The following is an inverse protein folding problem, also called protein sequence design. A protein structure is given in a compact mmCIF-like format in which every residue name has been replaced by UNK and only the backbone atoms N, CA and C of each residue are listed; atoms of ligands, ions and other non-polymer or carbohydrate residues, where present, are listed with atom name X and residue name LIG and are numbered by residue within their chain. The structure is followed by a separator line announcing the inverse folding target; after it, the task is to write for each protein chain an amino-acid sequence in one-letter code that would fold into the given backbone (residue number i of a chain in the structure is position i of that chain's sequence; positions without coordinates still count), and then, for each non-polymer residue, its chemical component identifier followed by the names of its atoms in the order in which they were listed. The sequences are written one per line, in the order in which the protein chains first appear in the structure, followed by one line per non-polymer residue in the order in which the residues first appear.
data_IF_194641908755
#
_entry.id   IF_194641908755
#
_cell.length_a   1.000
_cell.length_b   1.000
_cell.length_c   1.000
_cell.angle_alpha   90.00
_cell.angle_beta   90.00
_cell.angle_gamma   90.00
#
_symmetry.space_group_name_H-M   'P 1'
#
loop_
_entity.id
_entity.type
_entity.pdbx_description
1 polymer ?
#
# COMPACT_ATOMS: atom_id res chain seq x y z
N UNK A 1 -20.56 -27.00 -26.57
CA UNK A 1 -20.90 -25.39 -26.22
C UNK A 1 -20.29 -24.39 -25.90
N UNK A 2 -19.38 -23.85 -26.01
CA UNK A 2 -18.54 -22.44 -25.15
C UNK A 2 -19.85 -21.56 -25.02
N UNK A 3 -20.10 -21.68 -24.15
CA UNK A 3 -20.74 -20.18 -23.25
C UNK A 3 -20.10 -19.01 -23.58
N UNK A 4 -20.60 -18.19 -24.36
CA UNK A 4 -20.76 -17.12 -24.25
C UNK A 4 -20.86 -16.13 -23.14
N UNK A 5 -19.35 -15.71 -22.10
CA UNK A 5 -19.79 -15.27 -21.24
C UNK A 5 -19.45 -13.92 -21.76
N UNK A 6 -20.28 -12.80 -21.52
CA UNK A 6 -20.63 -11.52 -21.93
C UNK A 6 -19.07 -10.73 -21.36
N UNK A 7 -18.54 -10.20 -22.29
CA UNK A 7 -17.34 -9.22 -21.42
C UNK A 7 -17.84 -8.07 -20.95
N UNK A 8 -17.83 -8.66 -19.39
CA UNK A 8 -18.03 -7.65 -18.40
C UNK A 8 -17.11 -6.31 -18.46
N UNK A 9 -17.63 -5.68 -18.54
CA UNK A 9 -17.89 -4.15 -18.57
C UNK A 9 -16.81 -3.96 -16.79
N UNK A 10 -15.50 -3.36 -17.05
CA UNK A 10 -14.65 -3.08 -15.84
C UNK A 10 -16.22 -1.89 -15.20
N UNK A 11 -15.52 -1.80 -13.55
CA UNK A 11 -16.66 -1.10 -12.96
C UNK A 11 -15.78 0.21 -12.55
N UNK A 12 -15.60 1.01 -13.72
CA UNK A 12 -14.48 2.19 -14.07
C UNK A 12 -15.05 3.01 -12.80
N UNK A 13 -15.79 3.13 -12.47
CA UNK A 13 -16.45 4.17 -11.38
C UNK A 13 -16.03 4.11 -10.22
N UNK A 14 -16.04 2.25 -9.65
CA UNK A 14 -15.85 1.77 -8.65
C UNK A 14 -14.27 1.66 -8.45
N UNK A 15 -13.31 1.98 -9.35
CA UNK A 15 -12.18 1.70 -9.49
C UNK A 15 -11.64 3.35 -9.29
N UNK A 16 -12.18 4.28 -9.75
CA UNK A 16 -11.76 5.58 -9.51
C UNK A 16 -12.11 6.27 -8.28
N UNK A 17 -13.21 5.70 -7.48
CA UNK A 17 -13.91 5.57 -5.98
C UNK A 17 -12.78 5.43 -5.15
N UNK A 18 -12.45 4.15 -5.60
CA UNK A 18 -11.28 3.16 -4.74
C UNK A 18 -9.95 4.09 -4.50
N UNK A 19 -9.47 4.41 -6.07
CA UNK A 19 -8.22 5.31 -6.31
C UNK A 19 -8.32 6.67 -5.13
N UNK A 20 -9.31 7.19 -5.38
CA UNK A 20 -10.10 8.44 -4.63
C UNK A 20 -9.57 8.14 -2.96
N UNK A 21 -9.94 7.23 -2.45
CA UNK A 21 -9.78 6.63 -1.36
C UNK A 21 -8.15 6.32 -0.85
N UNK A 22 -7.61 5.84 -1.49
CA UNK A 22 -6.10 5.66 -1.45
C UNK A 22 -5.54 6.77 -1.88
N UNK A 23 -5.79 7.91 -2.27
CA UNK A 23 -4.89 9.35 -2.34
C UNK A 23 -5.43 9.79 -1.10
N UNK A 24 -6.66 9.95 -0.77
CA UNK A 24 -6.78 11.10 0.68
C UNK A 24 -5.92 10.03 1.62
N UNK A 25 -6.24 8.54 1.78
CA UNK A 25 -5.26 7.80 2.57
C UNK A 25 -3.75 8.22 2.31
N UNK A 26 -3.28 8.08 1.48
CA UNK A 26 -1.48 9.03 1.09
C UNK A 26 -1.23 10.05 1.40
N UNK A 27 -2.86 11.36 1.25
CA UNK A 27 -2.65 12.63 1.31
C UNK A 27 -2.72 12.67 3.02
N UNK A 28 -3.26 12.09 3.86
CA UNK A 28 -3.34 11.71 5.28
C UNK A 28 -2.07 11.45 5.76
N UNK A 29 -1.17 10.20 5.20
CA UNK A 29 0.20 10.13 5.91
C UNK A 29 1.17 10.95 5.52
N UNK A 30 1.28 11.78 4.47
CA UNK A 30 2.18 12.42 4.01
C UNK A 30 1.91 13.78 5.10
N UNK A 31 0.87 14.23 5.30
CA UNK A 31 0.39 14.93 6.56
C UNK A 31 1.14 14.90 8.29
N UNK A 32 0.65 13.35 8.56
CA UNK A 32 1.28 12.55 9.63
C UNK A 32 2.77 12.61 9.59
N UNK A 33 3.36 12.15 8.47
CA UNK A 33 4.55 12.26 8.18
C UNK A 33 5.11 13.58 8.37
N UNK A 34 4.51 14.79 7.87
CA UNK A 34 5.20 16.24 8.32
C UNK A 34 4.93 16.66 9.58
N UNK A 35 3.25 15.91 10.06
CA UNK A 35 3.97 16.32 11.49
C UNK A 35 4.92 15.73 12.57
N UNK A 36 4.96 14.26 11.97
CA UNK A 36 6.61 13.56 12.62
C UNK A 36 7.59 14.62 12.87
N UNK A 37 7.62 14.46 11.51
CA UNK A 37 9.19 15.89 11.16
C UNK A 37 9.07 16.82 11.93
N UNK A 38 8.54 17.71 12.06
CA UNK A 38 7.98 18.84 12.77
C UNK A 38 7.96 18.83 14.26
N UNK A 39 7.52 17.78 14.89
CA UNK A 39 7.79 17.70 16.22
C UNK A 39 9.41 17.41 16.69
N UNK A 40 9.61 16.10 15.67
CA UNK A 40 10.90 15.48 16.01
C UNK A 40 12.30 16.42 15.66
N UNK A 41 12.71 16.97 14.78
CA UNK A 41 13.48 17.57 14.40
C UNK A 41 13.20 19.62 13.98
N UNK A 42 12.16 19.75 14.12
CA UNK A 42 11.88 20.96 14.14
C UNK A 42 11.02 21.74 13.14
N UNK A 43 10.67 22.86 13.00
CA UNK A 43 9.87 23.38 12.01
C UNK A 43 10.76 24.21 10.35
N UNK A 44 12.21 23.78 10.83
CA UNK A 44 12.94 24.11 9.75
C UNK A 44 13.01 23.52 8.83
N UNK A 45 13.25 24.04 7.56
CA UNK A 45 13.63 23.09 6.36
C UNK A 45 15.61 22.42 6.40
N UNK A 46 15.52 21.37 6.37
CA UNK A 46 17.09 21.18 6.37
C UNK A 46 17.69 22.10 4.99
N UNK A 47 18.87 22.14 5.36
CA UNK A 47 19.81 23.43 3.86
C UNK A 47 19.98 22.59 3.28
N UNK A 48 20.41 21.41 3.29
CA UNK A 48 21.03 20.41 2.39
C UNK A 48 20.39 18.68 2.96
N UNK A 49 20.49 17.72 1.77
CA UNK A 49 20.32 16.17 2.12
C UNK A 49 21.18 15.82 2.99
N UNK A 50 22.47 16.02 2.62
CA UNK A 50 23.45 15.79 3.47
C UNK A 50 23.29 15.39 5.31
N UNK A 51 22.82 17.21 5.39
CA UNK A 51 22.42 17.72 6.69
C UNK A 51 21.39 16.80 7.22
N UNK A 52 20.09 16.47 6.49
CA UNK A 52 19.27 15.69 6.78
C UNK A 52 19.92 14.98 6.97
N UNK A 53 20.77 13.92 6.07
CA UNK A 53 20.92 12.82 6.87
C UNK A 53 21.37 12.42 7.58
N UNK A 54 22.22 13.34 7.97
CA UNK A 54 23.32 13.51 8.87
C UNK A 54 22.25 13.37 10.39
N UNK A 55 21.12 14.73 10.46
CA UNK A 55 20.85 14.71 11.31
C UNK A 55 19.67 13.89 12.13
N UNK A 56 18.83 12.86 10.86
CA UNK A 56 18.07 11.98 10.89
C UNK A 56 19.24 10.26 11.36
N UNK A 57 20.59 10.35 11.24
CA UNK A 57 21.14 9.03 11.42
C UNK A 57 21.62 9.05 12.57
N UNK A 58 22.52 10.12 12.84
CA UNK A 58 23.28 10.78 13.90
C UNK A 58 22.79 11.16 15.43
N UNK A 59 21.33 11.49 15.80
CA UNK A 59 20.49 12.19 16.77
C UNK A 59 19.71 11.48 16.96
N UNK A 60 19.36 11.46 18.65
CA UNK A 60 18.13 11.01 19.00
C UNK A 60 16.94 11.67 18.48
N UNK A 61 16.95 12.80 18.33
CA UNK A 61 15.47 13.31 17.09
C UNK A 61 15.47 12.41 16.45
N UNK A 62 16.61 12.77 15.27
CA UNK A 62 16.59 11.25 14.13
C UNK A 62 16.20 10.04 14.53
N UNK A 63 16.40 9.52 15.42
CA UNK A 63 16.16 7.95 15.92
C UNK A 63 14.69 7.90 16.13
N UNK A 64 14.37 8.93 16.88
CA UNK A 64 12.75 9.19 17.30
C UNK A 64 11.92 9.23 16.52
N UNK A 65 12.19 9.97 15.08
CA UNK A 65 11.60 10.21 13.96
C UNK A 65 11.96 9.22 13.28
N UNK A 66 12.70 7.86 13.43
CA UNK A 66 12.55 7.32 12.35
C UNK A 66 11.48 5.85 13.09
N UNK A 67 11.69 5.91 14.35
CA UNK A 67 10.61 4.73 15.03
C UNK A 67 9.43 5.03 15.21
N UNK A 68 9.25 6.49 15.45
CA UNK A 68 7.37 6.95 15.31
C UNK A 68 6.98 6.72 13.74
N UNK A 69 7.57 7.38 12.97
CA UNK A 69 7.68 7.40 11.37
C UNK A 69 7.68 5.91 10.74
N UNK A 70 8.14 5.21 11.01
CA UNK A 70 7.89 3.78 10.89
C UNK A 70 6.81 3.21 11.18
N UNK A 71 6.49 2.80 12.30
CA UNK A 71 5.39 2.55 13.47
C UNK A 71 3.77 3.24 12.94
N UNK A 72 3.74 4.60 12.61
CA UNK A 72 2.57 5.63 11.75
C UNK A 72 2.41 4.72 10.39
N UNK A 73 3.87 4.43 9.63
CA UNK A 73 4.20 4.41 8.39
C UNK A 73 3.31 2.72 8.22
N UNK A 74 3.74 1.96 9.27
CA UNK A 74 3.34 0.30 9.35
C UNK A 74 1.58 0.33 9.08
N UNK A 75 0.99 1.37 9.88
CA UNK A 75 -0.48 1.10 10.47
C UNK A 75 -1.15 1.67 9.10
N UNK A 76 -0.36 2.69 8.04
CA UNK A 76 -0.81 3.22 6.92
C UNK A 76 -1.15 1.90 6.08
N UNK A 77 -0.15 1.32 5.67
CA UNK A 77 0.38 0.46 5.60
C UNK A 77 -0.24 -0.55 5.55
N UNK A 78 -0.75 -1.20 6.85
CA UNK A 78 -1.53 -2.06 6.94
C UNK A 78 -3.09 -1.54 6.52
N UNK A 79 -3.44 -0.96 7.00
CA UNK A 79 -4.71 0.13 6.39
C UNK A 79 -5.43 -0.46 5.07
N UNK A 80 -3.86 -0.35 3.78
CA UNK A 80 -4.11 0.02 3.12
C UNK A 80 -4.01 -1.06 2.49
N UNK A 81 -3.45 -2.08 2.73
CA UNK A 81 -3.35 -3.85 2.61
C UNK A 81 -4.74 -4.37 2.75
N UNK A 82 -5.56 -4.18 4.05
CA UNK A 82 -6.69 -4.20 4.31
C UNK A 82 -7.92 -4.25 3.49
N UNK A 83 -7.76 -3.06 3.01
CA UNK A 83 -9.08 -2.55 2.56
C UNK A 83 -8.62 -2.38 0.57
N UNK A 84 -7.48 -3.06 -0.16
CA UNK A 84 -6.99 -2.82 -1.41
C UNK A 84 -6.64 -4.32 -1.81
N UNK A 85 -6.32 -5.51 -0.93
CA UNK A 85 -5.51 -6.67 -1.71
C UNK A 85 -6.50 -6.94 -2.01
N UNK A 86 -7.77 -7.38 -1.93
CA UNK A 86 -9.02 -8.24 -2.77
C UNK A 86 -9.49 -7.03 -3.54
N UNK A 87 -9.77 -6.02 -3.08
CA UNK A 87 -10.84 -5.10 -3.68
C UNK A 87 -10.23 -4.87 -4.92
N UNK A 88 -9.33 -4.15 -5.26
CA UNK A 88 -8.47 -3.98 -6.65
C UNK A 88 -8.90 -5.33 -7.59
N UNK A 89 -8.41 -6.77 -7.39
CA UNK A 89 -8.83 -7.19 -8.33
C UNK A 89 -10.26 -8.00 -8.15
N UNK A 90 -10.72 -7.79 -7.40
CA UNK A 90 -12.65 -7.87 -7.65
C UNK A 90 -13.33 -6.70 -8.33
N UNK A 91 -12.47 -5.84 -8.39
CA UNK A 91 -13.17 -4.99 -8.78
C UNK A 91 -12.78 -4.91 -10.33
N UNK A 92 -11.73 -5.40 -10.92
CA UNK A 92 -11.73 -5.50 -12.26
C UNK A 92 -12.17 -6.80 -13.26
N UNK A 93 -12.27 -7.90 -11.97
CA UNK A 93 -12.69 -8.96 -12.23
C UNK A 93 -14.46 -8.82 -12.81
N UNK A 94 -15.23 -8.33 -11.26
CA UNK A 94 -16.27 -7.82 -11.14
C UNK A 94 -17.13 -6.68 -10.82
N UNK A 95 -17.99 -6.61 -11.83
CA UNK A 95 -18.95 -5.42 -11.64
C UNK A 95 -19.84 -4.95 -10.38
N UNK A 96 -18.74 -5.14 -9.32
CA UNK A 96 -19.50 -4.65 -8.12
C UNK A 96 -19.04 -3.37 -7.59
N UNK A 97 -19.67 -2.88 -6.70
CA UNK A 97 -19.90 -1.65 -5.99
C UNK A 97 -18.16 -1.66 -5.28
N UNK A 98 -18.10 -0.01 -5.01
CA UNK A 98 -16.78 -0.30 -3.87
C UNK A 98 -16.92 -0.76 -2.74
N UNK A 99 -17.88 -0.39 -1.84
CA UNK A 99 -18.71 -0.67 -0.57
C UNK A 99 -18.58 -2.61 -0.31
N UNK A 100 -18.78 -3.48 -1.45
CA UNK A 100 -19.05 -4.87 -1.71
C UNK A 100 -17.11 -5.00 -1.83
N UNK A 101 -16.40 -4.68 -2.45
CA UNK A 101 -15.37 -4.48 -2.82
C UNK A 101 -14.34 -4.95 -1.53
N UNK A 102 -14.44 -3.62 -0.97
CA UNK A 102 -13.55 -3.04 0.70
C UNK A 102 -14.07 -4.03 1.09
N UNK A 103 -15.47 -4.40 1.80
CA UNK A 103 -16.31 -5.27 2.54
C UNK A 103 -15.64 -6.97 2.39
N UNK A 104 -15.47 -7.32 1.26
CA UNK A 104 -15.02 -8.46 0.99
C UNK A 104 -13.12 -8.65 1.19
N UNK A 105 -12.61 -7.68 1.09
CA UNK A 105 -10.75 -7.43 0.90
C UNK A 105 -10.88 -7.42 2.60
N UNK A 106 -11.89 -6.66 3.52
CA UNK A 106 -11.45 -6.73 5.25
C UNK A 106 -11.82 -8.16 5.09
N UNK A 107 -12.72 -8.61 4.69
CA UNK A 107 -13.46 -9.91 5.58
C UNK A 107 -12.54 -11.60 5.26
N UNK A 108 -11.55 -11.05 3.80
CA UNK A 108 -10.83 -12.39 3.55
C UNK A 108 -9.58 -12.12 4.05
N UNK A 109 -8.78 -10.53 4.38
CA UNK A 109 -7.31 -10.41 5.85
C UNK A 109 -7.75 -10.97 6.85
N UNK A 110 -9.53 -11.06 7.15
CA UNK A 110 -9.92 -11.79 8.74
C UNK A 110 -9.96 -13.26 8.94
N UNK A 111 -10.51 -13.42 7.58
CA UNK A 111 -10.26 -15.12 7.96
C UNK A 111 -9.02 -15.67 7.77
N UNK A 112 -7.87 -15.12 6.71
CA UNK A 112 -6.61 -15.21 6.37
C UNK A 112 -5.58 -14.85 7.02
N UNK A 113 -5.42 -14.61 8.16
CA UNK A 113 -4.54 -13.14 8.76
C UNK A 113 -3.40 -14.00 8.28
N UNK A 114 -2.54 -15.09 8.67
CA UNK A 114 -1.17 -15.69 8.35
C UNK A 114 -1.03 -15.71 7.09
N UNK A 115 -1.72 -15.78 5.96
CA UNK A 115 -1.16 -15.47 4.59
C UNK A 115 -1.54 -14.14 4.45
N UNK A 116 -2.25 -13.50 4.45
CA UNK A 116 -2.11 -11.86 4.29
C UNK A 116 -1.26 -11.19 5.11
N UNK A 117 -0.79 -11.54 6.03
CA UNK A 117 0.33 -11.23 6.94
C UNK A 117 1.77 -11.50 6.03
N UNK A 118 1.92 -12.29 5.71
CA UNK A 118 3.24 -13.04 5.37
C UNK A 118 2.85 -12.23 3.33
N UNK A 119 1.73 -12.56 2.89
CA UNK A 119 1.92 -11.87 1.45
C UNK A 119 2.23 -10.25 2.24
N UNK A 120 1.44 -9.06 2.67
CA UNK A 120 2.36 -8.14 2.82
C UNK A 120 3.39 -8.25 3.46
N UNK A 121 4.41 -9.01 3.83
CA UNK A 121 5.63 -8.93 4.01
C UNK A 121 6.88 -8.87 2.95
N UNK A 122 5.58 -10.06 2.00
CA UNK A 122 6.56 -10.13 0.48
C UNK A 122 6.22 -9.00 -0.63
N UNK A 123 5.13 -8.14 -0.31
CA UNK A 123 5.11 -6.72 -0.85
C UNK A 123 6.26 -6.23 -0.47
N UNK A 124 6.20 -5.86 1.13
CA UNK A 124 6.95 -4.86 1.86
C UNK A 124 8.99 -5.31 1.11
N UNK A 125 8.81 -6.25 1.39
CA UNK A 125 10.17 -7.15 0.90
C UNK A 125 10.39 -6.63 -0.50
N UNK A 126 9.93 -6.92 -1.39
CA UNK A 126 9.75 -6.85 -2.86
C UNK A 126 9.82 -5.46 -2.94
N UNK A 127 9.16 -4.42 -2.37
CA UNK A 127 9.30 -2.69 -2.60
C UNK A 127 10.39 -2.29 -2.06
N UNK A 128 11.16 -2.91 -0.91
CA UNK A 128 12.24 -2.37 -0.44
C UNK A 128 13.66 -2.45 -1.28
N UNK A 129 13.25 -4.45 -2.26
CA UNK A 129 14.73 -4.79 -2.59
C UNK A 129 14.57 -3.78 -4.45
N UNK A 130 12.97 -3.47 -4.66
CA UNK A 130 12.94 -2.67 -5.88
C UNK A 130 13.69 -1.15 -5.80
N UNK A 131 13.65 -0.62 -4.45
CA UNK A 131 13.70 0.88 -4.09
C UNK A 131 15.63 0.87 -4.33
N UNK A 132 16.34 -0.60 -4.17
CA UNK A 132 17.34 -0.25 -3.20
C UNK A 132 18.51 -0.22 -4.89
N UNK A 133 18.27 -0.42 -6.30
CA UNK A 133 18.74 -0.14 -7.36
C UNK A 133 18.44 1.48 -7.34
N UNK A 134 18.29 2.58 -7.02
CA UNK A 134 17.81 3.80 -7.77
C UNK A 134 15.93 3.81 -7.90
N UNK A 135 14.75 2.76 -7.26
CA UNK A 135 13.78 2.88 -7.92
C UNK A 135 13.67 2.07 -9.19
N UNK A 136 14.76 1.90 -9.78
CA UNK A 136 14.84 1.06 -11.66
C UNK A 136 14.46 -0.15 -10.75
N UNK A 137 14.65 -1.07 -9.92
CA UNK A 137 13.76 -2.44 -9.67
C UNK A 137 12.49 -2.51 -9.38
N UNK A 138 12.08 -1.21 -8.85
CA UNK A 138 10.13 -1.26 -8.89
C UNK A 138 9.84 -1.16 -10.71
N UNK A 139 9.75 -0.81 -11.43
CA UNK A 139 9.98 -1.38 -12.95
C UNK A 139 9.18 -2.81 -13.18
N UNK A 140 10.59 -3.63 -12.24
CA UNK A 140 10.38 -5.10 -12.36
C UNK A 140 9.49 -5.50 -11.21
N UNK A 141 9.90 -5.39 -10.27
CA UNK A 141 9.00 -5.82 -9.05
C UNK A 141 7.06 -5.33 -8.99
N UNK A 142 6.67 -4.23 -9.37
CA UNK A 142 5.38 -3.80 -9.38
C UNK A 142 4.53 -4.85 -10.32
N UNK A 143 5.15 -4.91 -11.59
CA UNK A 143 4.34 -6.13 -12.18
C UNK A 143 4.07 -7.09 -11.61
N UNK A 144 5.45 -7.95 -11.24
CA UNK A 144 5.57 -9.30 -10.78
C UNK A 144 4.74 -9.41 -9.33
N UNK A 145 4.83 -8.22 -8.08
CA UNK A 145 3.67 -8.52 -7.35
C UNK A 145 2.38 -8.37 -7.71
N UNK A 146 1.97 -7.34 -8.55
CA UNK A 146 0.19 -7.62 -9.67
C UNK A 146 -0.21 -8.43 -9.75
N UNK A 147 0.62 -9.16 -11.08
CA UNK A 147 0.52 -10.52 -10.96
C UNK A 147 0.55 -11.47 -10.12
N UNK A 148 1.38 -11.94 -8.72
CA UNK A 148 1.11 -12.71 -8.16
C UNK A 148 -0.03 -11.76 -6.89
N UNK A 149 -0.38 -10.90 -6.73
CA UNK A 149 -1.60 -10.56 -6.38
C UNK A 149 -2.81 -11.49 -6.75
N UNK A 150 -3.32 -11.24 -8.21
CA UNK A 150 -4.37 -11.68 -8.71
C UNK A 150 -4.49 -13.62 -8.72
N UNK A 151 -3.26 -13.84 -8.55
CA UNK A 151 -3.08 -15.76 -8.13
C UNK A 151 -3.80 -15.76 -6.54
N UNK A 152 -3.68 -14.97 -5.82
CA UNK A 152 -3.51 -14.51 -4.57
C UNK A 152 -5.19 -14.92 -4.33
N UNK A 153 -5.61 -13.52 -5.23
CA UNK A 153 -7.01 -12.96 -4.89
C UNK A 153 -7.87 -14.38 -5.22
N UNK A 154 -7.48 -14.98 -6.78
CA UNK A 154 -8.11 -16.28 -7.25
C UNK A 154 -8.20 -17.75 -6.24
N UNK A 155 -7.45 -18.32 -5.04
CA UNK A 155 -7.22 -18.51 -4.50
C UNK A 155 -8.65 -18.53 -2.50
N UNK A 156 -8.39 -17.00 -2.53
CA UNK A 156 -9.40 -16.24 -1.90
C UNK A 156 -10.72 -16.04 -1.87
N UNK A 157 -11.08 -16.17 -3.42
CA UNK A 157 -12.43 -15.31 -3.68
C UNK A 157 -13.06 -16.46 -4.72
N UNK A 158 -12.20 -17.75 -5.22
CA UNK A 158 -12.36 -18.74 -6.78
C UNK A 158 -12.80 -19.28 -5.97
#
# INVERSE_FOLDING_TARGET
MKANRPIRKPAIGSILVMGLILLALFALWLFAASFIYTVTLGPDLPISASQFAHDVLTTQQGWTMIAVGMGVGFLFALVVLIISVVSFPLLLDRNVGVYRAIATSVRAVRENPGPMAAWGLIIAAGLVAGAIPLLVGLAIALPILGHATWHLYRRVVG
#
